data_IF_093659509588
#
_entry.id   IF_093659509588
#
_cell.length_a   1.000
_cell.length_b   1.000
_cell.length_c   1.000
_cell.angle_alpha   90.00
_cell.angle_beta   90.00
_cell.angle_gamma   90.00
#
_symmetry.space_group_name_H-M   'P 1'
#
loop_
_entity.id
_entity.type
_entity.pdbx_description
1 polymer ?
#
# COMPACT_ATOMS: atom_id res chain seq x y z
N UNK A 1 -9.90 -5.64 -14.17
CA UNK A 1 -11.59 -6.00 -13.29
C UNK A 1 -12.45 -4.53 -14.13
N UNK A 2 -13.43 -5.10 -13.57
CA UNK A 2 -14.64 -4.12 -14.11
C UNK A 2 -15.33 -3.95 -12.35
N UNK A 3 -15.71 -2.96 -12.52
CA UNK A 3 -16.01 -1.85 -11.12
C UNK A 3 -18.06 -2.44 -11.02
N UNK A 4 -18.10 -3.46 -11.95
CA UNK A 4 -19.71 -3.00 -12.33
C UNK A 4 -20.32 -1.96 -12.91
N UNK A 5 -19.55 -0.75 -13.75
CA UNK A 5 -19.65 -0.06 -14.46
C UNK A 5 -19.63 -0.37 -15.90
N UNK A 6 -19.85 0.48 -16.89
CA UNK A 6 -19.17 0.06 -18.46
C UNK A 6 -17.82 0.23 -18.38
N UNK A 7 -17.29 0.91 -17.72
CA UNK A 7 -15.58 1.18 -17.47
C UNK A 7 -15.16 0.19 -16.61
N UNK A 8 -13.89 0.25 -16.75
CA UNK A 8 -12.68 -0.58 -15.98
C UNK A 8 -12.74 0.47 -14.94
N UNK A 9 -12.40 0.17 -13.71
CA UNK A 9 -11.78 1.17 -12.73
C UNK A 9 -10.42 1.12 -12.77
N UNK A 10 -10.34 2.77 -12.70
CA UNK A 10 -8.60 3.15 -13.53
C UNK A 10 -7.75 3.29 -11.73
N UNK A 11 -6.85 2.89 -11.87
CA UNK A 11 -5.48 2.66 -11.12
C UNK A 11 -5.07 4.37 -10.77
N UNK A 12 -5.03 5.40 -9.25
CA UNK A 12 -4.47 6.39 -9.71
C UNK A 12 -3.77 6.26 -8.28
N UNK A 13 -2.30 6.81 -8.06
CA UNK A 13 -1.42 6.69 -7.39
C UNK A 13 -0.98 8.30 -7.21
N UNK A 14 -1.18 8.61 -5.95
CA UNK A 14 -0.47 9.98 -5.50
C UNK A 14 0.97 10.40 -5.64
N UNK A 15 1.42 11.10 -4.73
CA UNK A 15 2.83 11.55 -4.76
C UNK A 15 3.24 10.75 -3.00
N UNK A 16 4.81 10.65 -3.74
CA UNK A 16 5.81 9.88 -2.35
C UNK A 16 4.96 8.28 -2.06
N UNK A 17 4.23 7.65 -2.70
CA UNK A 17 4.06 6.25 -2.46
C UNK A 17 5.18 5.59 -2.50
N UNK A 18 5.38 4.42 -1.79
CA UNK A 18 6.13 3.15 -1.89
C UNK A 18 5.20 2.22 -2.11
N UNK A 19 5.72 1.34 -2.96
CA UNK A 19 5.03 0.10 -3.34
C UNK A 19 6.08 -1.06 -3.63
N UNK A 20 5.90 -1.78 -2.45
CA UNK A 20 6.77 -3.44 -2.62
C UNK A 20 6.87 -4.28 -3.39
N UNK A 21 7.63 -5.06 -3.38
CA UNK A 21 7.67 -6.63 -4.79
C UNK A 21 6.27 -6.96 -4.67
N UNK A 22 6.12 -7.36 -5.49
CA UNK A 22 4.77 -8.22 -5.83
C UNK A 22 3.54 -7.20 -5.05
N UNK A 23 3.37 -6.50 -5.03
CA UNK A 23 1.83 -6.02 -4.80
C UNK A 23 1.28 -5.47 -5.69
N UNK A 24 -0.19 -5.77 -5.78
CA UNK A 24 -0.91 -5.60 -6.89
C UNK A 24 -1.66 -4.97 -6.54
N UNK A 25 -1.95 -3.31 -7.48
CA UNK A 25 -3.09 -2.40 -7.14
C UNK A 25 -3.99 -2.34 -7.72
N UNK A 26 -5.05 -2.70 -8.41
CA UNK A 26 -6.05 -2.91 -9.48
C UNK A 26 -7.28 -1.84 -9.24
N UNK A 27 -7.08 -1.02 -9.98
CA UNK A 27 -8.47 0.26 -9.79
C UNK A 27 -8.70 0.50 -8.51
N UNK A 28 -7.69 0.70 -8.08
CA UNK A 28 -7.67 1.56 -6.65
C UNK A 28 -7.27 3.12 -6.71
N UNK A 29 -7.62 3.64 -5.59
CA UNK A 29 -6.95 5.21 -5.39
C UNK A 29 -5.77 4.92 -4.01
N UNK A 30 -4.40 4.98 -4.55
CA UNK A 30 -3.59 5.59 -3.23
C UNK A 30 -3.27 6.65 -2.95
N UNK A 31 -3.71 7.73 -1.78
CA UNK A 31 -3.00 9.06 -1.87
C UNK A 31 -2.06 9.01 -1.28
N UNK A 32 -1.62 10.47 -1.52
CA UNK A 32 -0.33 10.81 -1.16
C UNK A 32 0.78 9.83 0.17
N UNK A 33 1.83 9.90 -0.20
CA UNK A 33 2.70 9.66 1.58
C UNK A 33 2.52 8.26 1.42
N UNK A 34 2.04 7.36 1.01
CA UNK A 34 1.43 5.68 1.50
C UNK A 34 2.85 5.22 1.17
N UNK A 35 2.53 3.81 1.92
CA UNK A 35 3.74 2.48 1.57
C UNK A 35 2.67 1.44 1.39
N UNK A 36 2.79 0.45 0.39
CA UNK A 36 2.35 -0.29 0.05
C UNK A 36 3.48 -1.60 0.30
N UNK A 37 2.98 -2.66 0.88
CA UNK A 37 4.30 -3.54 1.50
C UNK A 37 4.07 -4.74 0.24
N UNK A 38 4.83 -5.41 0.59
CA UNK A 38 5.57 -6.32 -0.29
C UNK A 38 4.45 -7.59 -0.05
N UNK A 39 3.74 -7.67 -1.67
CA UNK A 39 2.81 -8.87 -2.13
C UNK A 39 1.34 -8.59 -1.26
N UNK A 40 1.18 -7.35 -0.70
CA UNK A 40 -0.42 -6.73 -0.58
C UNK A 40 -0.75 -6.81 -2.00
N UNK A 41 -2.05 -6.27 -2.12
CA UNK A 41 -3.13 -6.62 -2.94
C UNK A 41 -4.17 -5.78 -2.77
N UNK A 42 -4.50 -4.59 -3.02
CA UNK A 42 -5.48 -3.70 -3.20
C UNK A 42 -6.23 -3.58 -4.51
N UNK A 43 -7.78 -4.29 -4.17
CA UNK A 43 -9.14 -3.86 -4.80
C UNK A 43 -9.42 -2.87 -5.91
N UNK A 44 -9.87 -3.18 -6.44
CA UNK A 44 -10.98 -2.01 -7.24
C UNK A 44 -11.87 -1.18 -6.46
N UNK A 45 -11.55 0.36 -6.80
CA UNK A 45 -12.78 1.13 -5.95
C UNK A 45 -11.72 1.41 -4.24
N UNK A 46 -10.79 0.50 -4.11
CA UNK A 46 -10.38 1.39 -2.80
C UNK A 46 -9.92 2.14 -2.69
N UNK A 47 -10.08 2.96 -1.60
CA UNK A 47 -9.59 4.10 -1.49
C UNK A 47 -8.54 4.12 0.02
N UNK A 48 -7.06 4.22 -0.52
CA UNK A 48 -6.11 4.30 0.85
C UNK A 48 -5.79 5.66 1.12
N UNK A 49 -6.84 6.05 1.84
CA UNK A 49 -6.18 7.61 1.92
C UNK A 49 -4.66 7.84 2.99
N UNK A 50 -4.57 9.25 2.45
CA UNK A 50 -2.89 10.05 2.96
C UNK A 50 -2.52 9.40 4.19
N UNK A 51 -0.78 8.76 3.62
CA UNK A 51 -0.22 8.42 4.83
C UNK A 51 -0.44 6.59 5.69
N UNK A 52 -1.19 6.01 4.73
CA UNK A 52 -1.15 4.84 5.36
C UNK A 52 -0.41 4.11 4.76
N UNK A 53 -0.10 2.59 5.84
CA UNK A 53 0.30 2.02 5.66
C UNK A 53 -0.15 0.58 5.36
N UNK A 54 0.09 0.26 4.27
CA UNK A 54 -0.43 -1.35 4.04
C UNK A 54 0.78 -2.73 4.06
N UNK A 55 0.59 -3.45 5.27
CA UNK A 55 0.94 -4.48 5.66
C UNK A 55 1.56 -5.37 4.89
N UNK A 56 3.05 -6.21 4.87
CA UNK A 56 3.08 -7.14 3.60
C UNK A 56 1.97 -8.17 3.50
N UNK A 57 1.33 -8.44 2.16
CA UNK A 57 0.98 -9.90 2.04
C UNK A 57 -1.24 -9.37 2.92
N UNK A 58 -1.11 -8.02 2.89
CA UNK A 58 -2.60 -7.48 3.09
C UNK A 58 -3.54 -7.72 1.86
N UNK A 59 -4.47 -7.68 2.29
CA UNK A 59 -5.60 -7.91 0.92
C UNK A 59 -7.11 -7.06 1.55
N UNK A 60 -6.80 -5.41 0.75
CA UNK A 60 -7.32 -4.62 0.89
C UNK A 60 -8.68 -4.88 0.02
N UNK A 61 -9.86 -4.91 0.35
CA UNK A 61 -10.80 -5.20 -0.33
C UNK A 61 -11.29 -4.35 -1.28
N UNK A 62 -12.21 -4.99 -2.13
CA UNK A 62 -13.15 -4.07 -3.26
C UNK A 62 -13.46 -2.81 -2.13
N UNK A 63 -13.69 -1.56 -2.85
CA UNK A 63 -14.74 -0.58 -2.04
C UNK A 63 -14.09 0.13 -0.78
N UNK A 64 -12.96 -0.89 -0.15
CA UNK A 64 -12.58 -0.76 0.87
C UNK A 64 -11.88 1.11 1.31
N UNK A 65 -12.37 1.68 2.29
CA UNK A 65 -12.47 3.34 2.69
C UNK A 65 -11.17 3.13 4.03
N UNK A 66 -10.01 2.99 3.64
CA UNK A 66 -9.00 3.15 4.47
C UNK A 66 -9.37 4.64 4.95
N UNK A 67 -8.67 4.31 6.57
CA UNK A 67 -8.62 6.08 7.48
C UNK A 67 -7.43 6.74 7.07
N UNK A 68 -7.03 7.37 7.07
CA UNK A 68 -5.40 8.66 6.82
C UNK A 68 -4.93 7.76 8.13
N UNK A 69 -3.13 7.95 8.13
CA UNK A 69 -2.65 8.16 8.67
C UNK A 69 -2.45 6.70 9.68
N UNK A 70 -3.07 5.64 9.10
CA UNK A 70 -3.07 4.46 9.66
C UNK A 70 -2.42 2.68 9.20
N UNK A 71 -2.31 1.98 10.43
CA UNK A 71 -1.64 0.89 9.56
C UNK A 71 -2.35 -0.44 9.15
N UNK A 72 -2.76 -0.77 8.29
CA UNK A 72 -3.72 -1.61 8.09
C UNK A 72 -3.18 -3.33 7.93
N UNK A 73 -3.66 -4.40 8.61
CA UNK A 73 -2.84 -5.82 8.20
C UNK A 73 -3.61 -6.96 8.08
N UNK A 74 -3.43 -7.87 7.33
CA UNK A 74 -3.92 -9.11 7.51
C UNK A 74 -5.13 -9.19 6.14
N UNK A 75 -5.87 -10.34 6.07
CA UNK A 75 -6.59 -10.70 5.18
C UNK A 75 -8.13 -11.33 5.49
N UNK A 76 -9.28 -10.46 5.22
CA UNK A 76 -8.93 -9.02 4.81
C UNK A 76 -8.25 -8.17 5.98
N UNK A 77 -7.49 -6.15 5.04
CA UNK A 77 -7.07 -6.43 5.72
C UNK A 77 -7.98 -5.15 6.64
N UNK A 78 -7.54 -5.26 7.78
CA UNK A 78 -7.78 -4.16 9.50
C UNK A 78 -7.63 -3.26 9.91
N UNK A 79 -7.96 -2.30 10.08
CA UNK A 79 -6.80 -1.18 11.03
C UNK A 79 -6.14 -1.53 12.12
N UNK A 80 -5.05 -1.57 11.77
CA UNK A 80 -4.24 -2.23 13.11
C UNK A 80 -4.20 -1.01 14.22
N UNK A 81 -3.82 0.18 13.89
CA UNK A 81 -3.03 1.46 14.81
C UNK A 81 -3.42 2.58 13.78
N UNK A 82 -2.94 3.90 14.80
CA UNK A 82 -3.20 4.80 13.72
C UNK A 82 -1.80 5.43 14.18
N UNK A 83 -0.82 6.17 13.14
CA UNK A 83 0.56 6.61 13.56
C UNK A 83 0.40 7.87 12.99
N UNK A 84 1.79 8.51 13.85
CA UNK A 84 2.08 9.84 13.25
C UNK A 84 3.10 10.13 11.91
N UNK A 85 2.65 11.37 10.97
CA UNK A 85 3.95 11.25 10.50
C UNK A 85 4.85 10.93 10.72
N UNK A 86 5.54 10.98 11.48
CA UNK A 86 6.94 11.18 11.77
C UNK A 86 7.52 9.69 12.38
N UNK A 87 6.59 8.42 12.45
CA UNK A 87 6.62 7.43 13.12
C UNK A 87 6.30 6.68 11.50
N UNK A 88 5.48 7.10 10.26
CA UNK A 88 5.21 6.81 8.95
C UNK A 88 6.71 7.08 8.18
N UNK A 89 6.99 8.47 8.48
CA UNK A 89 8.49 8.76 7.92
C UNK A 89 9.27 7.34 8.45
N UNK A 90 9.81 7.14 9.34
CA UNK A 90 10.63 6.52 10.06
C UNK A 90 10.49 4.92 9.31
N UNK A 91 9.22 3.98 9.56
CA UNK A 91 8.55 3.42 9.03
C UNK A 91 9.27 3.03 7.20
N UNK A 92 9.08 3.96 6.46
CA UNK A 92 9.38 4.39 5.33
C UNK A 92 10.71 4.29 5.31
N UNK A 93 11.32 4.70 5.61
CA UNK A 93 13.05 4.72 5.63
C UNK A 93 13.96 3.30 6.35
N UNK A 94 13.60 2.98 6.56
CA UNK A 94 13.42 1.53 7.36
C UNK A 94 13.24 0.36 6.14
N UNK A 95 11.75 0.75 5.71
CA UNK A 95 11.57 -0.14 4.59
C UNK A 95 12.65 0.03 3.34
N UNK A 96 12.72 1.18 3.09
CA UNK A 96 13.91 1.22 2.15
C UNK A 96 15.48 0.88 2.17
N UNK A 97 15.70 0.81 3.21
CA UNK A 97 16.95 0.29 3.53
C UNK A 97 17.29 -0.79 3.25
N UNK A 98 15.80 -1.60 3.67
CA UNK A 98 15.38 -3.28 4.05
C UNK A 98 15.76 -3.55 1.85
N UNK A 99 14.81 -2.71 1.30
CA UNK A 99 15.08 -3.06 -0.17
C UNK A 99 16.28 -3.00 -0.49
N UNK A 100 16.67 -2.02 -0.49
CA UNK A 100 18.31 -1.95 -0.98
C UNK A 100 18.97 -3.02 -0.87
N UNK A 101 18.97 -3.24 0.87
CA UNK A 101 20.27 -4.42 1.20
C UNK A 101 19.22 -5.98 0.57
N UNK A 102 18.71 -5.95 0.31
CA UNK A 102 18.34 -7.38 -0.41
C UNK A 102 18.64 -7.05 -1.94
N UNK A 103 18.24 -5.96 -2.42
CA UNK A 103 19.00 -5.64 -3.98
C UNK A 103 20.84 -5.79 -4.05
N UNK A 104 21.36 -5.55 -3.11
CA UNK A 104 22.44 -5.89 -2.72
C UNK A 104 23.18 -7.76 -2.72
N UNK A 105 22.41 -8.06 -2.14
CA UNK A 105 22.28 -9.60 -1.63
C UNK A 105 22.25 -10.14 -3.39
N UNK A 106 21.06 -9.77 -4.05
CA UNK A 106 20.96 -10.15 -5.38
C UNK A 106 22.33 -9.75 -6.45
N UNK A 107 22.58 -8.52 -6.29
CA UNK A 107 23.54 -8.45 -7.59
C UNK A 107 24.79 -8.92 -6.99
N UNK A 108 24.90 -9.71 -6.07
CA UNK A 108 26.46 -10.04 -5.71
C UNK A 108 26.32 -12.03 -6.22
N UNK A 109 25.46 -12.50 -6.55
CA UNK A 109 25.23 -13.15 -7.01
C UNK A 109 25.50 -14.12 -8.27
#
# INVERSE_FOLDING_TARGET
>A
LFDGSKHPSQTHIGNDVSVGHNAVIHGAIIEDNCLIGMGATVLDNAVVASGCIVAANALVLSGSKLEPNSVYAGIPAKKVKEITPEQRDEIVLRTARDYQLYASWFKEE
#
